data_IF_985774135887
#
_entry.id   IF_985774135887
#
_cell.length_a   1.000
_cell.length_b   1.000
_cell.length_c   1.000
_cell.angle_alpha   90.00
_cell.angle_beta   90.00
_cell.angle_gamma   90.00
#
_symmetry.space_group_name_H-M   'P 1'
#
loop_
_entity.id
_entity.type
_entity.pdbx_description
1 polymer ?
#
# COMPACT_ATOMS: atom_id res chain seq x y z
N UNK A 1 35.83 -17.10 14.32
CA UNK A 1 35.13 -16.60 15.58
C UNK A 1 34.64 -15.50 14.69
N UNK A 2 33.78 -15.16 15.16
CA UNK A 2 32.39 -14.49 14.58
C UNK A 2 33.42 -12.57 14.78
N UNK A 3 33.19 -11.64 13.51
CA UNK A 3 33.79 -10.58 13.45
C UNK A 3 32.60 -9.91 14.75
N UNK A 4 33.37 -9.68 16.22
CA UNK A 4 32.43 -8.39 16.84
C UNK A 4 32.21 -7.21 16.25
N UNK A 5 31.06 -6.88 15.19
CA UNK A 5 30.75 -6.11 14.64
C UNK A 5 29.69 -5.15 15.74
N UNK A 6 30.40 -3.95 16.19
CA UNK A 6 29.32 -2.99 16.88
C UNK A 6 28.56 -2.52 15.79
N UNK A 7 27.05 -2.29 16.79
CA UNK A 7 26.08 -1.44 15.46
C UNK A 7 26.43 0.33 15.95
N UNK A 8 26.84 1.12 14.91
CA UNK A 8 27.17 2.15 15.44
C UNK A 8 25.68 3.36 15.81
N UNK A 9 24.45 2.96 15.63
CA UNK A 9 23.26 3.31 15.70
C UNK A 9 22.48 2.74 16.37
N UNK A 10 20.90 3.39 17.08
CA UNK A 10 20.34 2.48 17.57
C UNK A 10 19.60 1.34 16.54
N UNK A 11 19.16 0.21 17.20
CA UNK A 11 18.30 -1.00 16.07
C UNK A 11 17.58 -1.35 17.25
N UNK A 12 16.20 -0.87 16.53
CA UNK A 12 14.84 -1.92 16.94
C UNK A 12 13.22 -0.76 16.76
N UNK A 13 12.12 -1.86 17.13
CA UNK A 13 10.98 -1.07 16.33
C UNK A 13 10.45 0.38 16.77
N UNK A 14 11.14 1.20 17.66
CA UNK A 14 11.14 2.75 18.06
C UNK A 14 11.41 3.58 16.51
N UNK A 15 12.77 3.18 15.78
CA UNK A 15 13.05 3.42 14.53
C UNK A 15 12.12 3.35 13.48
N UNK A 16 11.07 2.56 13.39
CA UNK A 16 10.19 1.95 11.95
C UNK A 16 9.59 3.31 11.74
N UNK A 17 8.95 3.68 12.38
CA UNK A 17 8.61 5.16 11.41
C UNK A 17 9.25 6.21 10.95
N UNK A 18 10.85 5.89 10.85
CA UNK A 18 11.52 7.58 10.25
C UNK A 18 11.35 7.25 8.60
N UNK A 19 11.43 8.70 8.10
CA UNK A 19 11.20 9.31 7.19
C UNK A 19 12.84 9.98 7.05
N UNK A 20 13.23 9.15 5.67
CA UNK A 20 14.21 9.97 5.08
C UNK A 20 14.19 10.93 3.92
N UNK A 21 14.18 12.06 4.24
CA UNK A 21 13.55 12.86 2.76
C UNK A 21 15.12 13.59 1.80
N UNK A 22 14.70 14.21 0.88
CA UNK A 22 15.96 14.38 -0.03
C UNK A 22 17.28 15.03 0.31
N UNK A 23 16.98 15.63 1.09
CA UNK A 23 17.87 16.80 1.81
C UNK A 23 18.70 16.29 2.95
N UNK A 24 17.94 15.04 3.70
CA UNK A 24 18.93 14.52 4.73
C UNK A 24 18.95 13.36 4.24
N UNK A 25 19.47 12.51 2.67
CA UNK A 25 20.20 11.82 2.59
C UNK A 25 21.13 11.47 2.00
N UNK A 26 21.81 10.38 2.69
CA UNK A 26 23.60 10.31 2.93
C UNK A 26 23.53 9.51 0.79
N UNK A 27 22.54 8.62 0.97
CA UNK A 27 22.78 7.75 -0.51
C UNK A 27 21.17 6.93 -0.69
N UNK A 28 21.19 6.63 -1.39
CA UNK A 28 19.35 6.14 -1.99
C UNK A 28 20.22 4.70 -2.93
N UNK A 29 19.73 3.54 -2.31
CA UNK A 29 19.71 2.47 -2.64
C UNK A 29 18.73 1.93 -3.63
N UNK A 30 18.59 1.29 -4.40
CA UNK A 30 17.51 0.95 -5.39
C UNK A 30 16.81 2.19 -6.07
N UNK A 31 15.48 1.46 -5.25
CA UNK A 31 14.46 2.79 -5.23
C UNK A 31 14.14 3.23 -6.99
N UNK A 32 12.83 4.02 -7.88
CA UNK A 32 12.41 4.19 -8.40
C UNK A 32 13.27 5.18 -9.64
N UNK A 33 14.50 5.40 -9.06
CA UNK A 33 15.21 5.75 -10.37
C UNK A 33 16.83 5.09 -10.05
N UNK A 34 16.07 4.18 -9.61
CA UNK A 34 17.33 2.92 -10.54
C UNK A 34 17.07 1.32 -10.32
N UNK A 35 17.70 0.65 -10.45
CA UNK A 35 17.06 -1.27 -9.65
C UNK A 35 18.03 -1.78 -8.46
N UNK A 36 16.85 -2.49 -8.02
CA UNK A 36 17.41 -3.70 -7.34
C UNK A 36 16.22 -4.43 -6.75
N UNK A 37 16.74 -4.96 -5.83
CA UNK A 37 15.94 -6.60 -5.16
C UNK A 37 16.39 -6.93 -3.88
N UNK A 38 15.53 -7.18 -3.15
CA UNK A 38 15.87 -8.02 -2.04
C UNK A 38 14.76 -9.86 -2.09
N UNK A 39 15.74 -10.50 -1.76
CA UNK A 39 15.75 -12.26 -1.95
C UNK A 39 16.27 -13.00 -0.29
N UNK A 40 15.16 -13.61 -0.20
CA UNK A 40 15.46 -14.75 0.75
C UNK A 40 15.18 -15.88 0.42
N UNK A 41 16.20 -16.79 0.46
CA UNK A 41 16.29 -18.28 0.02
C UNK A 41 17.05 -19.27 1.41
N UNK A 42 15.52 -20.19 1.47
CA UNK A 42 15.51 -21.25 2.21
C UNK A 42 16.89 -22.50 1.33
N UNK A 43 17.70 -22.70 2.33
CA UNK A 43 19.16 -23.36 1.44
C UNK A 43 19.68 -24.41 2.35
N UNK A 44 20.43 -25.42 2.29
CA UNK A 44 20.78 -26.39 2.71
C UNK A 44 22.04 -26.25 3.97
N UNK A 45 22.96 -25.48 3.49
CA UNK A 45 24.27 -24.98 4.04
C UNK A 45 24.85 -23.24 4.00
N UNK A 46 23.92 -22.59 4.76
CA UNK A 46 24.20 -21.34 5.03
C UNK A 46 25.69 -21.30 6.19
N UNK A 47 26.05 -20.38 6.10
CA UNK A 47 27.59 -20.15 7.11
C UNK A 47 27.82 -19.25 7.75
N UNK A 48 26.62 -18.57 7.43
CA UNK A 48 26.78 -16.76 8.64
C UNK A 48 27.95 -15.94 8.16
N UNK A 49 27.99 -15.84 6.56
CA UNK A 49 29.10 -14.87 6.05
C UNK A 49 28.02 -13.80 5.69
N UNK A 50 28.53 -12.27 6.02
CA UNK A 50 28.30 -10.90 5.40
C UNK A 50 29.03 -10.96 4.41
N UNK A 51 28.78 -10.63 3.02
CA UNK A 51 29.52 -10.19 1.84
C UNK A 51 28.97 -9.09 1.20
N UNK A 52 29.74 -8.10 1.46
CA UNK A 52 29.53 -6.14 0.43
C UNK A 52 30.19 -7.01 -0.84
N UNK A 53 29.45 -6.75 -1.62
CA UNK A 53 30.00 -6.96 -3.40
C UNK A 53 30.04 -5.74 -4.07
N UNK A 54 30.73 -4.96 -4.42
CA UNK A 54 30.76 -3.48 -4.72
C UNK A 54 31.58 -2.22 -3.80
N UNK A 55 30.88 -1.05 -4.06
CA UNK A 55 30.96 -0.27 -2.98
C UNK A 55 30.12 -0.07 -1.63
N UNK A 56 30.62 0.03 -0.62
CA UNK A 56 30.40 0.59 0.39
C UNK A 56 29.84 2.09 0.84
N UNK A 57 28.81 2.53 1.34
CA UNK A 57 28.25 3.95 1.68
C UNK A 57 29.39 5.11 1.59
N UNK A 58 30.83 4.75 2.31
CA UNK A 58 31.79 5.45 1.95
C UNK A 58 32.46 5.90 0.91
N UNK A 59 31.81 4.65 0.04
CA UNK A 59 32.78 5.41 -1.13
C UNK A 59 31.80 6.13 -1.80
N UNK A 60 30.42 6.00 -1.86
CA UNK A 60 29.49 6.48 -2.74
C UNK A 60 29.77 8.14 -2.09
N UNK A 61 28.96 8.89 -3.48
CA UNK A 61 29.32 10.02 -3.14
C UNK A 61 27.36 10.82 -2.63
N UNK A 62 27.64 11.62 -2.08
CA UNK A 62 26.51 11.77 -1.44
C UNK A 62 25.35 12.36 -2.40
N UNK A 63 23.67 12.07 -1.56
CA UNK A 63 23.48 12.07 -2.43
C UNK A 63 23.27 10.80 -4.26
N UNK A 64 24.05 10.18 -4.03
CA UNK A 64 24.38 9.29 -4.63
C UNK A 64 23.11 8.52 -4.80
N UNK A 65 22.72 7.78 -6.23
CA UNK A 65 21.61 6.26 -5.87
C UNK A 65 22.55 5.57 -6.49
N UNK A 66 22.77 4.36 -6.18
CA UNK A 66 23.11 2.85 -6.70
C UNK A 66 22.29 1.82 -6.51
N UNK A 67 22.59 1.02 -7.91
CA UNK A 67 21.72 -0.36 -7.81
C UNK A 67 22.14 -0.92 -6.57
N UNK A 68 21.14 -2.06 -6.01
CA UNK A 68 21.07 -2.25 -4.61
C UNK A 68 20.55 -3.32 -4.76
N UNK A 69 20.84 -4.95 -4.38
CA UNK A 69 20.24 -6.02 -3.89
C UNK A 69 21.04 -6.37 -2.28
N UNK A 70 20.03 -7.41 -1.33
CA UNK A 70 20.15 -7.82 -0.74
C UNK A 70 19.49 -9.48 -0.78
N UNK A 71 20.77 -10.32 -0.61
CA UNK A 71 20.32 -12.26 -0.58
C UNK A 71 20.58 -11.96 0.56
N UNK A 72 19.90 -13.19 1.63
CA UNK A 72 19.74 -13.63 2.03
C UNK A 72 19.32 -14.94 2.44
N UNK A 73 20.50 -16.24 2.26
CA UNK A 73 20.13 -17.70 2.37
C UNK A 73 20.52 -17.59 4.16
N UNK A 74 19.58 -18.66 4.29
CA UNK A 74 18.60 -18.90 5.42
C UNK A 74 19.30 -20.24 5.56
N UNK A 75 19.44 -20.98 6.56
CA UNK A 75 19.70 -22.71 6.77
C UNK A 75 19.29 -22.96 8.43
N UNK A 76 18.48 -23.97 8.64
CA UNK A 76 18.07 -24.26 9.85
C UNK A 76 17.48 -25.63 10.15
N UNK A 77 16.90 -25.58 11.08
CA UNK A 77 15.41 -26.79 11.50
C UNK A 77 14.58 -26.73 11.14
N UNK A 78 13.82 -27.36 10.19
CA UNK A 78 12.26 -27.49 9.76
C UNK A 78 12.21 -26.15 9.01
N UNK A 79 12.86 -25.68 8.05
CA UNK A 79 12.95 -24.44 7.58
C UNK A 79 12.19 -24.96 6.16
N UNK A 80 11.30 -24.28 5.58
CA UNK A 80 10.25 -24.88 4.44
C UNK A 80 10.56 -23.57 3.46
N UNK A 81 10.75 -23.85 2.12
CA UNK A 81 10.67 -23.23 0.80
C UNK A 81 9.64 -21.78 1.07
N UNK A 82 8.55 -22.53 1.77
CA UNK A 82 6.54 -21.50 1.75
C UNK A 82 6.97 -20.35 2.69
N UNK A 83 8.38 -20.60 3.32
CA UNK A 83 8.68 -19.29 4.69
C UNK A 83 9.39 -18.23 3.97
N UNK A 84 9.85 -18.39 2.53
CA UNK A 84 10.42 -17.27 2.05
C UNK A 84 10.40 -15.89 2.05
N UNK A 85 8.78 -16.12 1.21
CA UNK A 85 7.99 -14.84 1.06
C UNK A 85 7.81 -14.06 2.56
N UNK A 86 8.09 -14.75 4.02
CA UNK A 86 7.31 -14.37 5.03
C UNK A 86 8.46 -13.87 5.37
N UNK A 87 9.93 -14.72 5.64
CA UNK A 87 11.16 -14.23 5.90
C UNK A 87 11.53 -12.69 4.96
N UNK A 88 11.38 -13.14 3.52
CA UNK A 88 11.64 -11.93 3.03
C UNK A 88 11.04 -10.67 3.45
N UNK A 89 9.77 -10.75 3.70
CA UNK A 89 8.87 -9.69 4.31
C UNK A 89 9.64 -9.31 5.76
N UNK A 90 10.31 -9.56 6.56
CA UNK A 90 10.67 -9.17 7.44
C UNK A 90 11.87 -8.45 7.61
N UNK A 91 12.66 -8.14 6.23
CA UNK A 91 13.78 -7.34 5.90
C UNK A 91 13.24 -5.85 5.68
N UNK A 92 12.06 -5.57 5.24
CA UNK A 92 11.25 -4.41 5.14
C UNK A 92 11.57 -3.67 6.85
N UNK A 93 11.14 -4.69 7.81
CA UNK A 93 10.97 -4.26 9.35
C UNK A 93 12.69 -4.01 9.72
N UNK A 94 13.29 -5.37 9.53
CA UNK A 94 14.73 -5.35 9.82
C UNK A 94 15.66 -3.56 9.35
N UNK A 95 15.26 -3.26 7.97
CA UNK A 95 15.88 -1.84 7.82
C UNK A 95 15.33 -1.21 8.26
N UNK A 96 13.59 -0.95 8.50
CA UNK A 96 13.46 0.28 9.59
C UNK A 96 13.71 0.29 10.86
N UNK A 97 14.17 -0.63 11.85
CA UNK A 97 14.38 -1.13 12.60
C UNK A 97 15.74 -0.13 13.28
N UNK A 98 16.47 0.32 11.88
CA UNK A 98 18.09 0.86 11.98
C UNK A 98 17.86 2.17 11.57
N UNK A 99 18.07 2.68 12.85
CA UNK A 99 17.89 4.06 13.13
C UNK A 99 18.74 5.33 11.80
N UNK A 100 18.02 5.76 11.38
CA UNK A 100 18.05 6.41 9.95
C UNK A 100 18.80 5.82 8.53
N UNK A 101 17.56 4.43 8.52
CA UNK A 101 17.56 3.72 7.65
C UNK A 101 16.28 3.57 7.22
N UNK A 102 15.59 4.34 6.18
CA UNK A 102 14.06 3.95 5.88
C UNK A 102 14.23 2.77 4.20
N UNK A 103 13.07 1.76 4.48
CA UNK A 103 12.73 0.65 3.52
C UNK A 103 11.74 0.80 3.03
N UNK A 104 11.45 1.20 1.73
CA UNK A 104 9.60 0.90 1.24
C UNK A 104 10.14 -0.35 0.09
N UNK A 105 9.06 -0.65 -0.12
CA UNK A 105 8.47 -1.39 -1.04
C UNK A 105 8.80 -2.88 -0.59
N UNK A 106 8.75 -3.66 -1.77
CA UNK A 106 9.64 -5.13 -1.46
C UNK A 106 9.85 -5.87 -3.18
N UNK A 107 10.49 -6.98 -2.61
CA UNK A 107 11.10 -7.84 -3.90
C UNK A 107 11.49 -7.14 -4.62
N UNK A 108 11.71 -6.65 -6.44
CA UNK A 108 12.46 -6.45 -7.20
C UNK A 108 11.82 -4.14 -7.25
N UNK A 109 11.00 -3.96 -6.28
CA UNK A 109 10.52 -3.05 -6.46
C UNK A 109 10.71 -2.17 -5.40
N UNK A 110 12.19 -2.67 -4.42
CA UNK A 110 12.53 -2.26 -3.53
C UNK A 110 13.28 -0.88 -3.51
N UNK A 111 13.28 0.45 -2.13
CA UNK A 111 13.46 1.69 -2.31
C UNK A 111 14.08 1.99 -0.72
N UNK A 112 15.09 2.19 -0.76
CA UNK A 112 16.24 2.48 0.66
C UNK A 112 16.64 4.00 0.16
N UNK A 113 16.97 4.08 1.75
CA UNK A 113 17.47 5.55 1.65
C UNK A 113 18.69 5.81 3.51
N UNK A 114 19.24 5.76 2.88
CA UNK A 114 20.50 6.25 3.95
C UNK A 114 20.17 7.70 5.13
N UNK A 115 20.69 7.97 5.77
CA UNK A 115 20.47 9.45 6.58
C UNK A 115 22.25 9.97 6.75
N UNK A 116 21.97 11.22 6.37
CA UNK A 116 23.40 11.23 6.63
C UNK A 116 24.31 11.31 8.28
N UNK A 117 23.33 11.46 9.17
CA UNK A 117 23.39 11.70 10.56
C UNK A 117 23.77 10.06 10.74
N UNK A 118 23.22 9.06 10.75
CA UNK A 118 23.77 7.71 10.90
C UNK A 118 24.68 7.10 9.93
N UNK A 119 24.78 7.65 8.86
CA UNK A 119 26.55 7.72 8.06
C UNK A 119 27.56 8.12 8.72
N UNK A 120 27.15 9.45 9.74
CA UNK A 120 28.15 9.78 10.24
C UNK A 120 28.60 9.52 11.21
N UNK A 121 27.22 8.96 12.18
CA UNK A 121 27.76 8.10 13.33
C UNK A 121 28.84 6.90 12.85
N UNK A 122 29.09 6.27 11.63
CA UNK A 122 29.87 5.25 11.00
C UNK A 122 28.64 4.05 10.70
N UNK A 123 27.45 4.28 10.25
CA UNK A 123 26.38 3.20 9.78
C UNK A 123 27.27 2.90 7.95
N UNK A 124 27.24 1.44 7.86
CA UNK A 124 28.08 0.57 6.73
C UNK A 124 27.24 -0.41 6.10
N UNK A 125 27.15 -0.81 4.74
CA UNK A 125 26.61 -1.85 4.73
C UNK A 125 26.45 -3.29 5.39
N UNK A 126 27.50 -3.57 6.01
CA UNK A 126 28.33 -4.56 7.18
C UNK A 126 27.39 -4.75 8.01
N UNK A 127 27.79 -3.30 8.63
CA UNK A 127 26.52 -3.11 9.94
C UNK A 127 25.10 -3.59 9.54
N UNK A 128 24.33 -3.12 8.21
CA UNK A 128 22.95 -3.79 8.07
C UNK A 128 22.97 -5.09 8.05
N UNK A 129 24.01 -5.46 6.91
CA UNK A 129 24.00 -7.28 7.16
C UNK A 129 24.27 -7.90 8.56
N UNK A 130 24.81 -6.91 9.41
CA UNK A 130 24.91 -7.58 10.61
C UNK A 130 23.67 -7.49 11.61
N UNK A 131 22.99 -6.75 11.39
CA UNK A 131 21.62 -6.72 12.17
C UNK A 131 20.39 -7.32 11.48
N UNK A 132 20.71 -7.67 10.51
CA UNK A 132 19.96 -8.81 9.55
C UNK A 132 20.08 -10.03 10.25
N UNK A 133 21.33 -10.51 10.20
CA UNK A 133 21.82 -11.89 11.30
C UNK A 133 21.07 -12.05 12.65
N UNK A 134 21.46 -10.79 13.42
CA UNK A 134 21.08 -10.84 14.70
C UNK A 134 19.69 -10.83 14.58
N UNK A 135 19.06 -10.10 14.32
CA UNK A 135 17.45 -9.75 14.13
C UNK A 135 17.02 -11.30 13.86
N UNK A 136 17.41 -11.92 12.68
CA UNK A 136 16.71 -13.09 12.24
C UNK A 136 16.80 -14.32 12.99
N UNK A 137 17.92 -14.51 13.64
CA UNK A 137 18.11 -15.63 14.82
C UNK A 137 17.62 -15.05 15.64
N UNK A 138 17.17 -13.92 16.47
CA UNK A 138 16.34 -13.92 17.64
C UNK A 138 15.08 -14.05 17.37
N UNK A 139 14.21 -13.60 16.33
CA UNK A 139 13.07 -13.67 16.19
C UNK A 139 12.73 -15.06 15.66
N UNK A 140 13.63 -16.41 14.96
CA UNK A 140 13.30 -17.10 14.28
C UNK A 140 14.63 -18.34 14.69
N UNK A 141 13.96 -18.53 15.82
CA UNK A 141 15.24 -19.61 16.60
C UNK A 141 15.76 -20.80 15.91
N UNK A 142 14.36 -21.44 15.11
CA UNK A 142 15.01 -22.64 14.11
C UNK A 142 15.79 -22.39 13.08
N UNK A 143 16.29 -20.53 12.96
CA UNK A 143 17.33 -20.24 12.07
C UNK A 143 18.60 -20.76 12.24
N UNK A 144 19.43 -21.42 12.16
CA UNK A 144 20.56 -21.48 12.92
C UNK A 144 21.95 -20.91 11.78
N UNK A 145 21.89 -20.80 10.44
CA UNK A 145 22.50 -19.99 9.95
C UNK A 145 22.19 -18.90 9.25
N UNK A 146 22.99 -17.91 8.46
CA UNK A 146 22.45 -16.67 7.95
C UNK A 146 23.36 -16.13 6.86
N UNK A 147 23.60 -16.12 5.98
CA UNK A 147 24.52 -15.37 4.87
C UNK A 147 23.75 -14.47 4.33
N UNK A 148 24.47 -13.09 4.50
CA UNK A 148 23.71 -11.59 3.74
C UNK A 148 24.70 -11.27 2.80
N UNK A 149 24.37 -10.92 1.74
CA UNK A 149 25.28 -10.64 0.15
C UNK A 149 23.92 -9.27 0.04
N UNK A 150 24.93 -8.10 0.34
CA UNK A 150 25.02 -7.05 -0.06
C UNK A 150 25.34 -6.39 -1.14
N UNK A 151 24.69 -6.10 -2.49
CA UNK A 151 25.37 -6.05 -3.58
C UNK A 151 25.13 -4.41 -4.03
N UNK A 152 26.30 -3.82 -4.62
CA UNK A 152 25.81 -2.50 -5.23
C UNK A 152 27.13 -2.58 -6.16
N UNK A 153 27.40 -3.57 -7.16
CA UNK A 153 28.20 -3.64 -7.89
C UNK A 153 26.87 -3.91 -9.18
N UNK A 154 27.04 -2.55 -10.18
CA UNK A 154 25.54 -2.76 -11.13
C UNK A 154 25.33 -4.06 -11.93
N UNK A 155 26.54 -4.22 -12.40
CA UNK A 155 25.83 -5.53 -13.74
C UNK A 155 25.76 -6.86 -12.60
N UNK A 156 26.75 -7.15 -11.45
CA UNK A 156 25.75 -8.08 -10.43
C UNK A 156 24.12 -8.01 -10.01
N UNK A 157 24.10 -6.93 -10.12
CA UNK A 157 22.68 -6.99 -9.12
C UNK A 157 21.82 -6.66 -10.23
N UNK A 158 22.39 -6.24 -11.88
CA UNK A 158 21.15 -6.85 -12.55
C UNK A 158 21.39 -8.31 -13.10
N UNK A 159 22.61 -8.79 -13.22
CA UNK A 159 22.11 -10.67 -13.41
C UNK A 159 21.67 -11.28 -12.40
N UNK A 160 21.30 -10.76 -10.92
CA UNK A 160 20.94 -11.33 -10.07
C UNK A 160 19.22 -10.96 -9.81
N UNK A 161 18.95 -9.86 -10.33
CA UNK A 161 17.31 -9.78 -10.30
C UNK A 161 16.73 -9.86 -11.58
N UNK A 162 17.66 -11.09 -12.62
CA UNK A 162 16.57 -11.62 -13.33
C UNK A 162 16.54 -13.07 -12.54
N UNK A 163 16.74 -13.79 -12.14
CA UNK A 163 16.90 -14.61 -10.91
C UNK A 163 15.81 -14.66 -10.31
N UNK A 164 16.31 -13.33 -9.35
CA UNK A 164 15.18 -13.17 -8.64
C UNK A 164 13.63 -13.34 -9.03
N UNK A 165 13.65 -12.53 -10.32
CA UNK A 165 12.23 -12.41 -10.84
C UNK A 165 11.62 -13.43 -11.20
N UNK A 166 12.17 -14.79 -11.80
CA UNK A 166 12.11 -16.42 -11.92
C UNK A 166 11.71 -16.55 -10.59
N UNK A 167 11.86 -16.78 -9.70
CA UNK A 167 11.84 -17.18 -8.26
C UNK A 167 10.53 -16.71 -7.59
N UNK A 168 10.19 -14.85 -7.67
CA UNK A 168 9.16 -14.48 -7.29
C UNK A 168 7.65 -14.82 -8.44
N UNK A 169 8.17 -15.34 -9.79
CA UNK A 169 7.02 -15.75 -10.76
C UNK A 169 7.05 -17.59 -10.12
N UNK A 170 7.62 -17.98 -10.12
CA UNK A 170 7.41 -19.64 -9.72
C UNK A 170 6.30 -19.21 -8.14
N UNK A 171 6.80 -18.15 -7.19
CA UNK A 171 6.00 -18.29 -5.68
C UNK A 171 4.85 -17.72 -6.12
N UNK A 172 4.83 -17.11 -6.99
CA UNK A 172 3.37 -16.38 -7.24
C UNK A 172 1.93 -17.32 -8.10
N UNK A 173 2.62 -17.96 -9.22
CA UNK A 173 2.31 -19.41 -9.72
C UNK A 173 1.80 -20.41 -8.77
N UNK A 174 2.91 -20.29 -7.86
CA UNK A 174 2.07 -21.34 -6.69
C UNK A 174 0.77 -21.30 -6.35
N UNK A 175 -0.17 -20.10 -6.21
CA UNK A 175 -1.11 -19.62 -5.63
C UNK A 175 -2.34 -19.59 -6.44
N UNK A 176 -1.68 -19.80 -8.16
CA UNK A 176 -2.70 -19.16 -9.17
C UNK A 176 -3.73 -20.51 -9.01
N UNK A 177 -3.41 -21.57 -8.81
CA UNK A 177 -4.92 -22.79 -8.80
C UNK A 177 -5.38 -23.05 -7.89
N UNK A 178 -5.10 -22.16 -6.82
CA UNK A 178 -6.16 -22.81 -5.36
C UNK A 178 -6.81 -21.06 -4.89
N UNK A 179 -8.21 -21.64 -4.86
CA UNK A 179 -9.23 -20.54 -4.53
C UNK A 179 -9.65 -20.64 -3.44
N UNK A 180 -10.18 -19.82 -2.93
CA UNK A 180 -10.81 -19.31 -1.48
C UNK A 180 -11.80 -20.66 -1.49
N UNK A 181 -12.68 -21.65 -2.20
CA UNK A 181 -13.80 -22.58 -2.35
C UNK A 181 -12.92 -24.05 -1.62
N UNK A 182 -11.63 -23.95 -2.73
CA UNK A 182 -10.84 -24.95 -1.80
C UNK A 182 -10.12 -25.36 -0.46
N UNK A 183 -10.03 -24.41 0.34
CA UNK A 183 -9.80 -23.79 1.66
C UNK A 183 -10.67 -24.09 2.40
N UNK A 184 -10.70 -24.30 3.71
CA UNK A 184 -11.74 -24.07 5.37
C UNK A 184 -10.77 -23.05 6.18
N UNK A 185 -9.74 -22.67 5.86
CA UNK A 185 -8.40 -21.76 6.74
C UNK A 185 -8.61 -20.21 5.92
N UNK A 186 -8.40 -19.65 6.24
CA UNK A 186 -7.71 -18.14 5.74
C UNK A 186 -6.63 -17.47 6.73
N UNK A 187 -6.30 -16.95 6.48
CA UNK A 187 -5.22 -16.31 7.68
C UNK A 187 -5.04 -14.90 7.68
N UNK A 188 -4.76 -14.38 8.82
CA UNK A 188 -5.15 -13.19 9.55
C UNK A 188 -3.58 -12.42 9.62
N UNK A 189 -2.96 -11.28 8.90
CA UNK A 189 -1.99 -10.47 9.68
C UNK A 189 -1.95 -9.31 9.79
N UNK A 190 -1.50 -8.82 11.13
CA UNK A 190 -1.57 -7.78 11.85
C UNK A 190 0.22 -6.95 12.45
N UNK A 191 1.15 -7.56 11.63
CA UNK A 191 2.51 -6.89 11.50
C UNK A 191 2.55 -5.59 11.25
N UNK A 192 1.50 -4.70 10.56
CA UNK A 192 1.41 -3.57 10.46
C UNK A 192 0.94 -2.50 11.55
N UNK A 193 0.12 -3.29 12.65
CA UNK A 193 0.00 -2.86 13.60
C UNK A 193 0.41 -1.82 14.56
N UNK A 194 2.00 -1.72 14.19
CA UNK A 194 2.68 -0.87 14.25
C UNK A 194 2.68 0.44 14.39
N UNK A 195 1.94 1.01 13.35
CA UNK A 195 1.75 2.11 12.14
C UNK A 195 0.04 2.41 11.62
N UNK A 196 -0.26 1.18 11.90
CA UNK A 196 -1.86 1.60 11.32
C UNK A 196 -2.84 0.65 12.88
N UNK A 197 -2.87 0.82 13.89
CA UNK A 197 -3.24 0.46 15.18
C UNK A 197 -4.34 -0.53 14.87
N UNK A 198 -5.41 0.09 14.16
CA UNK A 198 -6.59 -0.81 14.01
C UNK A 198 -6.81 -1.80 12.46
N UNK A 199 -5.59 -2.28 11.91
CA UNK A 199 -5.55 -2.77 10.34
C UNK A 199 -5.66 -4.36 10.28
N UNK A 200 -6.48 -5.15 10.22
CA UNK A 200 -6.22 -6.70 10.25
C UNK A 200 -6.10 -6.92 8.41
N UNK A 201 -5.03 -7.17 8.00
CA UNK A 201 -4.78 -8.06 6.70
C UNK A 201 -6.19 -9.64 6.89
N UNK A 202 -6.34 -9.40 5.79
CA UNK A 202 -7.10 -11.59 5.72
C UNK A 202 -6.73 -11.46 4.16
N UNK A 203 -5.36 -12.51 4.61
CA UNK A 203 -5.07 -13.15 3.32
C UNK A 203 -6.03 -14.68 3.04
N UNK A 204 -6.37 -14.86 1.87
CA UNK A 204 -7.05 -15.98 1.31
C UNK A 204 -6.46 -16.27 -0.15
N UNK A 205 -6.20 -17.14 -0.41
CA UNK A 205 -5.75 -17.93 -2.03
C UNK A 205 -6.07 -17.06 -3.00
N UNK A 206 -7.72 -16.19 -2.95
CA UNK A 206 -7.59 -15.29 -3.91
C UNK A 206 -7.59 -13.49 -3.76
N UNK A 207 -7.28 -13.43 -2.49
CA UNK A 207 -6.39 -12.20 -1.92
C UNK A 207 -5.15 -12.12 -0.87
N UNK A 208 -4.41 -11.82 -1.71
CA UNK A 208 -2.57 -11.95 -1.23
C UNK A 208 -2.59 -10.58 -0.07
N UNK A 209 -1.99 -10.40 0.51
CA UNK A 209 -1.87 -9.52 1.75
C UNK A 209 -1.49 -8.02 0.58
N UNK A 210 -2.31 -7.04 0.84
CA UNK A 210 -2.14 -5.66 0.16
C UNK A 210 -0.16 -5.53 0.05
N UNK A 211 0.76 -5.66 0.83
CA UNK A 211 1.88 -5.30 0.82
C UNK A 211 2.47 -6.21 -0.60
N UNK A 212 2.12 -6.97 -1.44
CA UNK A 212 2.24 -7.94 -2.57
C UNK A 212 3.36 -8.99 -1.45
N UNK A 213 3.81 -9.16 -0.57
CA UNK A 213 4.68 -9.85 -0.07
C UNK A 213 4.85 -10.73 0.82
N UNK A 214 3.27 -11.55 0.57
CA UNK A 214 2.62 -12.42 1.53
C UNK A 214 1.59 -12.94 0.87
N UNK A 215 1.37 -13.86 0.31
CA UNK A 215 0.58 -14.93 -0.23
C UNK A 215 0.02 -15.93 1.03
N UNK A 216 -1.16 -16.81 0.32
CA UNK A 216 -2.03 -18.09 1.39
C UNK A 216 -0.85 -18.88 1.67
N UNK A 217 0.11 -19.31 1.04
CA UNK A 217 1.29 -20.44 1.51
C UNK A 217 1.69 -20.14 2.33
N UNK A 218 2.48 -18.41 2.29
CA UNK A 218 3.47 -18.00 2.97
C UNK A 218 2.57 -17.70 4.54
N UNK A 219 1.31 -17.42 4.61
CA UNK A 219 0.58 -16.92 5.62
C UNK A 219 0.06 -18.17 6.28
N UNK A 220 0.37 -19.28 5.67
CA UNK A 220 0.27 -20.82 6.11
C UNK A 220 1.19 -21.35 6.51
N UNK A 221 2.64 -21.14 6.03
CA UNK A 221 3.75 -21.57 6.88
C UNK A 221 4.18 -21.07 8.03
N UNK A 222 4.00 -19.15 7.92
CA UNK A 222 4.06 -18.73 9.22
C UNK A 222 3.27 -19.21 10.56
N UNK A 223 2.06 -19.23 9.98
CA UNK A 223 0.58 -19.70 11.30
C UNK A 223 1.43 -21.15 11.87
N UNK A 224 1.68 -22.36 11.12
CA UNK A 224 2.21 -23.67 11.50
C UNK A 224 3.27 -23.09 12.55
N UNK A 225 4.15 -22.42 12.03
CA UNK A 225 5.92 -22.11 12.39
C UNK A 225 5.55 -21.39 13.57
N UNK A 226 4.81 -20.58 14.10
CA UNK A 226 5.06 -19.57 15.12
C UNK A 226 3.01 -19.00 15.35
N UNK A 227 2.31 -19.98 15.87
CA UNK A 227 0.90 -19.73 16.25
C UNK A 227 0.47 -18.37 16.99
N UNK A 228 1.31 -18.14 17.39
CA UNK A 228 1.46 -16.82 18.49
C UNK A 228 2.06 -15.86 17.51
N UNK A 229 2.66 -15.59 16.68
CA UNK A 229 3.13 -15.17 16.04
C UNK A 229 1.68 -13.75 15.31
N UNK A 230 2.21 -12.91 14.48
CA UNK A 230 1.14 -12.23 13.66
C UNK A 230 0.79 -12.54 12.48
N UNK A 231 0.58 -13.56 12.39
CA UNK A 231 0.34 -14.32 11.10
C UNK A 231 -0.47 -15.05 12.00
N UNK A 232 -1.55 -15.36 11.48
CA UNK A 232 -2.76 -16.87 12.68
C UNK A 232 -3.62 -16.82 11.35
N UNK A 233 -3.95 -18.41 11.55
CA UNK A 233 -5.42 -18.91 11.20
C UNK A 233 -6.48 -18.26 11.65
N UNK A 234 -7.31 -18.35 10.64
CA UNK A 234 -8.74 -17.56 10.96
C UNK A 234 -9.93 -18.80 9.86
N UNK A 235 -10.60 -19.80 10.91
CA UNK A 235 -11.12 -20.83 10.33
C UNK A 235 -12.52 -19.63 9.55
N UNK A 236 -12.63 -20.46 7.98
CA UNK A 236 -13.54 -20.11 7.47
C UNK A 236 -15.17 -19.47 8.24
N UNK A 237 -15.49 -19.89 8.31
CA UNK A 237 -16.93 -20.03 9.30
C UNK A 237 -17.71 -20.54 8.01
N UNK A 238 -18.91 -19.65 8.18
CA UNK A 238 -20.41 -19.25 7.42
C UNK A 238 -20.15 -18.74 6.12
N UNK A 239 -19.74 -19.11 5.10
CA UNK A 239 -20.36 -17.37 4.02
C UNK A 239 -21.94 -17.13 4.02
N UNK A 240 -21.95 -15.69 4.33
CA UNK A 240 -23.01 -15.18 4.20
C UNK A 240 -23.01 -14.70 2.97
N UNK A 241 -22.24 -13.82 2.11
CA UNK A 241 -22.22 -13.49 0.40
C UNK A 241 -20.66 -14.05 0.02
N UNK A 242 -21.26 -14.78 -0.92
CA UNK A 242 -19.68 -15.70 -2.03
C UNK A 242 -19.13 -14.38 -2.66
N UNK A 243 -20.27 -13.38 -3.29
CA UNK A 243 -19.76 -12.36 -4.04
C UNK A 243 -18.33 -11.46 -3.80
N UNK A 244 -19.30 -10.67 -2.41
CA UNK A 244 -18.37 -9.71 -1.80
C UNK A 244 -17.67 -10.40 -0.63
N UNK A 245 -17.68 -11.83 -0.63
CA UNK A 245 -16.27 -12.22 0.05
C UNK A 245 -17.06 -12.16 1.85
N UNK A 246 -18.31 -12.59 2.25
CA UNK A 246 -18.42 -12.02 3.76
C UNK A 246 -18.30 -13.20 4.61
N UNK A 247 -17.62 -13.25 5.31
CA UNK A 247 -17.89 -14.44 6.24
C UNK A 247 -17.93 -14.09 7.72
N UNK A 248 -18.99 -14.91 8.33
CA UNK A 248 -19.15 -14.61 9.73
C UNK A 248 -17.83 -14.50 10.80
N UNK A 249 -17.32 -15.85 10.81
CA UNK A 249 -15.76 -15.75 11.61
C UNK A 249 -14.88 -15.02 11.50
N UNK A 250 -14.77 -14.66 9.78
CA UNK A 250 -14.08 -13.79 9.33
C UNK A 250 -14.17 -12.29 10.23
N UNK A 251 -15.35 -11.97 9.81
CA UNK A 251 -15.55 -10.24 10.82
C UNK A 251 -15.67 -10.73 12.14
N UNK A 252 -15.72 -11.45 12.55
CA UNK A 252 -15.46 -12.15 14.37
C UNK A 252 -13.86 -12.09 14.81
N UNK A 253 -13.52 -12.02 14.04
CA UNK A 253 -11.33 -12.23 14.02
C UNK A 253 -10.77 -10.55 13.61
N UNK A 254 -11.59 -9.96 12.45
CA UNK A 254 -11.15 -8.81 12.45
C UNK A 254 -11.78 -8.02 13.74
N UNK A 255 -12.76 -8.26 13.73
CA UNK A 255 -13.35 -7.26 15.08
C UNK A 255 -12.65 -7.53 16.27
N UNK A 256 -12.14 -8.60 16.81
CA UNK A 256 -11.10 -8.98 17.90
C UNK A 256 -9.83 -7.93 17.33
N UNK A 257 -8.95 -8.40 16.39
CA UNK A 257 -7.83 -8.03 16.16
C UNK A 257 -7.50 -6.87 16.34
N UNK A 258 -8.39 -6.01 15.28
CA UNK A 258 -8.77 -4.52 15.27
C UNK A 258 -9.48 -3.69 16.85
N UNK A 259 -9.15 -4.49 17.58
CA UNK A 259 -9.73 -3.49 19.00
C UNK A 259 -11.29 -3.03 18.38
N UNK A 260 -12.18 -3.71 18.03
CA UNK A 260 -13.20 -3.37 18.08
C UNK A 260 -13.89 -2.24 16.85
N UNK A 261 -12.68 -1.85 16.30
CA UNK A 261 -12.82 -0.38 15.40
C UNK A 261 -13.47 -0.77 14.05
N UNK A 262 -13.42 -2.43 13.68
CA UNK A 262 -13.71 -2.64 12.20
C UNK A 262 -14.73 -3.63 12.77
N UNK A 263 -15.78 -3.93 12.39
CA UNK A 263 -17.11 -4.44 12.64
C UNK A 263 -17.16 -5.28 11.31
N UNK A 264 -17.36 -5.10 10.57
CA UNK A 264 -17.47 -5.95 8.77
C UNK A 264 -16.42 -5.87 7.95
N UNK A 265 -16.00 -6.78 7.17
CA UNK A 265 -15.22 -6.23 6.30
C UNK A 265 -16.13 -7.22 4.52
N UNK A 266 -16.02 -6.76 3.56
CA UNK A 266 -15.56 -7.55 2.40
C UNK A 266 -14.89 -7.73 1.85
N UNK A 267 -14.19 -9.13 1.24
CA UNK A 267 -13.13 -8.82 0.58
C UNK A 267 -13.33 -8.85 -0.98
N UNK A 268 -13.79 -8.66 -1.88
CA UNK A 268 -14.11 -8.61 -3.23
C UNK A 268 -14.98 -7.03 -3.26
N UNK A 269 -14.99 -5.68 -2.13
CA UNK A 269 -15.74 -4.71 -2.75
C UNK A 269 -14.60 -3.91 -2.09
N UNK A 270 -14.38 -2.39 -2.88
CA UNK A 270 -14.30 -0.85 -2.64
C UNK A 270 -15.28 -0.63 -1.83
N UNK A 271 -16.69 -0.60 -2.30
CA UNK A 271 -18.06 -0.05 -2.18
C UNK A 271 -18.68 -0.10 -1.27
N UNK A 272 -18.12 -1.16 -0.62
CA UNK A 272 -19.27 -1.69 0.71
C UNK A 272 -18.08 -2.41 1.63
N UNK A 273 -17.89 -1.67 2.78
CA UNK A 273 -16.97 -1.89 3.75
C UNK A 273 -15.31 -2.36 3.54
N UNK A 274 -14.74 -1.94 2.77
CA UNK A 274 -13.63 -2.61 1.75
C UNK A 274 -12.75 -2.86 3.22
N UNK A 275 -11.84 -3.79 3.09
CA UNK A 275 -10.86 -4.08 3.56
C UNK A 275 -9.89 -2.50 3.98
N UNK A 276 -9.00 -2.76 5.24
CA UNK A 276 -8.46 -1.62 5.63
C UNK A 276 -7.03 -1.81 5.21
N UNK A 277 -6.95 -0.44 4.78
CA UNK A 277 -5.41 -0.29 4.41
C UNK A 277 -4.06 0.31 5.45
N UNK A 278 -3.15 -0.86 5.64
CA UNK A 278 -1.90 0.31 6.77
C UNK A 278 -1.54 1.00 6.66
N UNK A 279 -0.14 0.94 5.17
CA UNK A 279 0.06 2.22 4.83
C UNK A 279 1.70 1.38 3.65
N UNK A 280 1.61 -0.06 3.20
CA UNK A 280 2.67 -0.30 2.30
C UNK A 280 2.00 -1.16 1.30
N UNK A 281 0.72 -0.60 1.13
CA UNK A 281 -0.07 -1.53 -0.01
C UNK A 281 0.50 -1.22 -1.20
N UNK A 282 0.63 -1.73 -2.16
CA UNK A 282 1.49 -1.64 -3.86
C UNK A 282 0.75 -0.62 -4.58
N UNK A 283 -0.17 -0.77 -4.76
CA UNK A 283 -1.07 0.17 -5.55
C UNK A 283 -2.24 0.45 -4.95
N UNK A 284 -3.40 1.47 -4.87
CA UNK A 284 -4.40 2.07 -4.72
C UNK A 284 -5.61 2.13 -5.56
N UNK A 285 -6.29 1.22 -4.94
CA UNK A 285 -7.59 1.46 -6.22
C UNK A 285 -8.40 2.74 -5.57
N UNK A 286 -9.30 3.45 -6.86
CA UNK A 286 -9.90 4.62 -6.01
C UNK A 286 -11.38 4.90 -6.66
N UNK A 287 -12.26 5.60 -5.92
CA UNK A 287 -13.12 5.29 -7.14
C UNK A 287 -13.35 6.80 -7.63
N UNK A 288 -13.98 7.11 -8.77
CA UNK A 288 -14.36 8.02 -9.73
C UNK A 288 -16.12 8.79 -10.08
N UNK A 289 -16.62 9.39 -8.87
CA UNK A 289 -17.58 9.35 -9.48
C UNK A 289 -18.21 10.14 -11.04
N UNK A 290 -17.62 10.73 -11.20
CA UNK A 290 -17.53 11.43 -12.61
C UNK A 290 -17.99 10.52 -13.71
N UNK A 291 -17.39 9.39 -13.63
CA UNK A 291 -17.28 8.23 -14.46
C UNK A 291 -17.79 6.97 -13.88
N UNK A 292 -18.08 7.23 -12.81
CA UNK A 292 -19.03 5.93 -12.15
C UNK A 292 -17.55 4.49 -12.61
N UNK A 293 -16.96 4.89 -12.14
CA UNK A 293 -15.58 3.67 -12.31
C UNK A 293 -14.60 4.14 -11.58
N UNK A 294 -13.33 3.28 -11.64
CA UNK A 294 -12.16 2.44 -10.57
C UNK A 294 -11.15 3.25 -11.26
N UNK A 295 -9.77 4.28 -10.82
CA UNK A 295 -8.93 4.51 -10.99
C UNK A 295 -8.22 3.59 -10.06
N UNK A 296 -6.61 2.94 -10.80
CA UNK A 296 -6.16 2.43 -10.12
C UNK A 296 -4.52 2.62 -10.56
N UNK A 297 -3.69 3.50 -9.12
CA UNK A 297 -2.29 3.62 -9.34
C UNK A 297 -1.35 3.31 -8.19
N UNK A 298 -0.25 2.68 -8.41
CA UNK A 298 0.76 1.91 -7.86
C UNK A 298 1.65 3.07 -7.51
N UNK A 299 2.57 2.88 -6.33
CA UNK A 299 3.28 3.49 -5.84
C UNK A 299 4.61 4.29 -6.49
N UNK A 300 4.61 3.25 -7.71
CA UNK A 300 6.20 3.80 -8.31
C UNK A 300 5.65 5.06 -9.47
N UNK A 301 4.17 4.69 -9.54
CA UNK A 301 3.93 6.20 -10.49
C UNK A 301 4.42 7.48 -9.85
N UNK A 302 4.51 8.49 -10.97
CA UNK A 302 5.03 10.13 -10.25
C UNK A 302 4.04 10.84 -10.42
N UNK A 303 3.20 10.86 -11.64
CA UNK A 303 2.43 11.49 -12.24
C UNK A 303 1.05 12.08 -10.92
N UNK A 304 0.83 13.04 -11.89
CA UNK A 304 -0.59 13.01 -11.22
C UNK A 304 -2.01 12.17 -12.04
N UNK A 305 -2.92 11.47 -10.93
CA UNK A 305 -3.49 10.59 -11.92
C UNK A 305 -4.90 11.40 -12.55
N UNK A 306 -6.33 11.03 -13.34
CA UNK A 306 -7.03 11.89 -14.07
C UNK A 306 -7.85 12.76 -12.98
N UNK A 307 -7.89 12.92 -11.50
CA UNK A 307 -8.57 13.54 -10.65
C UNK A 307 -7.71 14.95 -10.07
N UNK A 308 -5.87 14.65 -10.65
CA UNK A 308 -5.46 15.90 -10.34
C UNK A 308 -5.02 15.63 -9.55
N UNK A 309 -4.69 14.37 -8.59
CA UNK A 309 -3.73 13.87 -7.05
C UNK A 309 -2.83 12.44 -7.39
N UNK A 310 -1.66 13.05 -6.93
CA UNK A 310 -0.90 12.26 -6.97
C UNK A 310 -0.75 10.57 -6.32
N UNK A 311 0.10 9.71 -5.99
CA UNK A 311 -0.37 8.58 -4.93
C UNK A 311 0.01 9.08 -3.80
N UNK A 312 0.67 9.76 -3.58
CA UNK A 312 0.95 10.22 -2.20
C UNK A 312 -0.11 10.78 -1.39
N UNK A 313 -0.80 11.59 -2.05
CA UNK A 313 -2.35 11.95 -1.70
C UNK A 313 -3.35 11.41 -1.21
N UNK A 314 -3.41 10.53 -2.53
CA UNK A 314 -4.67 8.72 -2.30
C UNK A 314 -3.86 7.95 -1.31
N UNK A 315 -2.64 8.13 -1.01
CA UNK A 315 -2.16 7.21 0.19
C UNK A 315 -2.65 7.44 1.36
N UNK A 316 -2.17 8.87 1.68
CA UNK A 316 -2.82 9.78 3.05
C UNK A 316 -4.21 9.12 2.96
N UNK A 317 -5.17 9.12 2.11
CA UNK A 317 -6.74 9.04 2.58
C UNK A 317 -6.80 7.50 2.58
N UNK A 318 -6.74 6.49 2.24
CA UNK A 318 -6.47 4.97 1.98
C UNK A 318 -6.17 4.81 3.66
N UNK A 319 -4.79 5.03 3.64
CA UNK A 319 -3.84 4.24 4.88
C UNK A 319 -4.48 4.59 6.31
N UNK A 320 -4.05 4.02 7.18
CA UNK A 320 -4.06 3.85 9.24
C UNK A 320 -5.33 3.23 9.46
N UNK A 321 -5.79 2.18 8.62
CA UNK A 321 -6.38 1.00 9.09
C UNK A 321 -7.89 1.52 9.38
N UNK A 322 -8.47 2.35 8.51
CA UNK A 322 -9.39 3.00 8.08
C UNK A 322 -10.91 1.65 7.63
N UNK A 323 -11.96 1.74 7.20
CA UNK A 323 -12.50 1.81 6.27
C UNK A 323 -13.00 2.81 5.46
N UNK A 324 -12.57 3.04 4.16
CA UNK A 324 -12.64 4.29 3.26
C UNK A 324 -13.83 3.57 2.16
N UNK A 325 -14.84 4.31 2.20
CA UNK A 325 -15.55 3.37 1.14
C UNK A 325 -14.75 3.85 -0.33
N UNK A 326 -15.03 3.41 -1.41
CA UNK A 326 -14.02 4.03 -2.54
C UNK A 326 -12.60 4.16 -2.46
N UNK A 327 -12.15 4.01 -1.31
CA UNK A 327 -10.82 3.46 -1.29
C UNK A 327 -10.40 2.28 -0.80
N UNK A 328 -9.21 1.29 -1.53
CA UNK A 328 -8.93 0.18 -1.67
C UNK A 328 -7.44 0.09 -1.52
N UNK A 329 -6.03 0.08 -0.35
CA UNK A 329 -4.85 -0.92 -0.87
C UNK A 329 -4.70 -1.83 -1.50
N UNK A 330 -4.51 -2.20 -2.13
CA UNK A 330 -3.63 -3.63 -2.91
C UNK A 330 -2.67 -3.97 -3.04
N UNK A 331 -2.38 -5.53 -3.31
CA UNK A 331 -1.20 -5.97 -4.21
C UNK A 331 -1.45 -6.04 -5.78
N UNK A 332 -0.38 -6.05 -6.40
CA UNK A 332 -0.42 -6.28 -7.56
C UNK A 332 -0.78 -7.73 -8.28
N UNK A 333 -0.26 -8.36 -7.29
CA UNK A 333 -1.18 -9.86 -7.28
C UNK A 333 -2.82 -9.93 -7.38
N UNK A 334 -3.45 -8.76 -6.38
CA UNK A 334 -4.54 -9.54 -6.79
C UNK A 334 -5.31 -8.79 -7.73
N UNK A 335 -4.69 -8.06 -8.39
CA UNK A 335 -5.35 -7.24 -9.60
C UNK A 335 -5.25 -8.36 -10.84
N UNK A 336 -4.54 -10.03 -10.56
CA UNK A 336 -4.72 -10.89 -11.26
C UNK A 336 -5.78 -11.92 -10.73
N UNK A 337 -6.18 -11.62 -9.89
CA UNK A 337 -7.45 -12.66 -9.35
C UNK A 337 -8.38 -13.03 -10.09
N UNK A 338 -9.22 -14.14 -10.30
CA UNK A 338 -10.55 -13.88 -10.85
C UNK A 338 -11.61 -13.38 -9.73
N UNK A 339 -11.11 -12.97 -8.72
CA UNK A 339 -12.30 -12.45 -7.58
C UNK A 339 -11.90 -10.65 -7.35
N UNK A 340 -10.91 -10.11 -8.55
CA UNK A 340 -10.70 -9.07 -8.10
C UNK A 340 -11.79 -8.00 -8.45
N UNK A 341 -12.22 -7.51 -7.25
CA UNK A 341 -13.16 -6.59 -7.11
C UNK A 341 -14.54 -7.18 -7.61
N UNK A 342 -14.90 -8.30 -7.94
CA UNK A 342 -16.10 -8.83 -8.46
C UNK A 342 -17.29 -8.81 -7.76
N UNK A 343 -17.75 -7.94 -6.98
CA UNK A 343 -18.47 -7.69 -6.34
C UNK A 343 -19.21 -6.47 -6.65
N UNK A 344 -17.96 -5.41 -7.51
CA UNK A 344 -18.23 -4.16 -7.76
C UNK A 344 -18.01 -4.23 -9.59
N UNK A 345 -18.22 -5.29 -10.27
CA UNK A 345 -17.66 -5.72 -11.43
C UNK A 345 -16.26 -6.09 -12.26
N UNK A 346 -15.43 -5.77 -11.40
CA UNK A 346 -13.97 -5.81 -11.46
C UNK A 346 -13.62 -5.17 -12.36
N UNK A 347 -12.71 -5.54 -13.13
CA UNK A 347 -11.87 -5.33 -14.26
C UNK A 347 -13.08 -4.31 -15.82
N UNK A 348 -14.22 -4.70 -15.47
CA UNK A 348 -15.34 -3.62 -16.06
C UNK A 348 -15.43 -2.61 -15.84
N UNK A 349 -15.08 -2.43 -14.22
CA UNK A 349 -15.05 -1.26 -13.76
C UNK A 349 -14.06 -0.20 -13.58
N UNK A 350 -12.93 -1.04 -13.69
CA UNK A 350 -11.53 -0.08 -13.67
C UNK A 350 -11.36 0.57 -15.44
N UNK A 351 -11.34 1.77 -14.84
CA UNK A 351 -11.45 3.11 -16.39
C UNK A 351 -9.96 3.24 -16.83
N UNK A 352 -9.00 3.46 -15.56
CA UNK A 352 -8.08 4.42 -15.64
C UNK A 352 -6.51 3.51 -14.98
N UNK A 353 -5.58 3.01 -14.79
CA UNK A 353 -4.23 2.75 -14.69
C UNK A 353 -3.13 3.81 -15.38
N UNK A 354 -1.87 3.40 -14.37
CA UNK A 354 -0.52 4.11 -14.91
C UNK A 354 -0.56 2.67 -16.15
N UNK A 355 0.31 3.12 -17.49
CA UNK A 355 0.80 2.19 -18.54
C UNK A 355 1.45 1.21 -18.14
N UNK A 356 2.72 1.40 -17.22
CA UNK A 356 3.35 0.51 -16.60
C UNK A 356 2.63 -0.82 -15.68
N UNK A 357 2.29 0.14 -14.88
CA UNK A 357 0.70 -0.79 -14.20
C UNK A 357 0.07 -1.89 -14.90
N UNK A 358 -0.07 -1.32 -16.14
CA UNK A 358 -1.46 -2.01 -16.74
C UNK A 358 -0.32 -3.30 -17.94
N UNK A 359 0.68 -3.16 -17.98
CA UNK A 359 1.38 -3.91 -18.70
C UNK A 359 2.07 -5.20 -17.39
N UNK A 360 2.51 -4.69 -16.48
CA UNK A 360 2.46 -5.77 -15.58
C UNK A 360 1.14 -6.69 -14.87
N UNK A 361 -0.03 -5.98 -15.09
CA UNK A 361 -1.29 -7.23 -15.05
C UNK A 361 -1.98 -7.33 -16.30
N UNK A 362 -1.76 -7.61 -17.30
CA UNK A 362 -1.96 -7.46 -18.38
C UNK A 362 -2.44 -8.94 -18.50
N UNK A 363 -1.58 -10.02 -18.34
CA UNK A 363 -2.53 -11.28 -17.61
C UNK A 363 -3.34 -11.66 -16.93
N UNK A 364 -3.82 -10.58 -16.17
CA UNK A 364 -4.87 -10.84 -15.05
C UNK A 364 -6.06 -10.12 -15.58
N UNK A 365 -5.65 -9.11 -16.77
CA UNK A 365 -7.02 -8.01 -17.48
C UNK A 365 -7.96 -8.98 -18.32
N UNK A 366 -8.75 -8.55 -18.50
CA UNK A 366 -9.91 -9.41 -19.08
C UNK A 366 -9.67 -8.92 -20.71
N UNK A 367 -9.25 -9.67 -21.87
CA UNK A 367 -9.03 -9.23 -22.87
C UNK A 367 -9.99 -8.11 -23.98
N UNK A 368 -10.93 -8.38 -23.61
CA UNK A 368 -12.21 -7.45 -23.92
C UNK A 368 -11.89 -6.18 -23.31
N UNK A 369 -11.06 -5.88 -22.12
CA UNK A 369 -10.96 -4.55 -21.53
C UNK A 369 -9.75 -3.62 -21.36
N UNK A 370 -8.43 -4.65 -22.20
CA UNK A 370 -7.51 -4.17 -21.98
C UNK A 370 -7.19 -2.78 -23.08
N UNK A 371 -8.17 -2.53 -24.22
CA UNK A 371 -7.99 -1.62 -25.10
C UNK A 371 -9.23 -0.33 -24.82
N UNK A 372 -9.48 -1.03 -23.44
CA UNK A 372 -10.80 0.02 -23.05
C UNK A 372 -9.97 1.22 -21.89
N UNK A 373 -9.75 0.75 -21.33
CA UNK A 373 -8.84 1.12 -19.95
C UNK A 373 -8.05 2.24 -20.33
N UNK A 374 -8.43 3.28 -19.77
CA UNK A 374 -7.07 4.62 -20.43
C UNK A 374 -5.67 4.88 -19.82
N UNK A 375 -4.61 4.80 -20.17
CA UNK A 375 -3.62 4.94 -19.12
C UNK A 375 -2.97 7.03 -19.05
N UNK A 376 -2.26 7.07 -18.59
CA UNK A 376 -1.59 8.68 -18.42
C UNK A 376 -1.06 8.78 -20.25
N UNK A 377 -1.33 8.46 -20.76
CA UNK A 377 -0.56 8.65 -22.26
C UNK A 377 -1.77 8.53 -22.82
N UNK A 378 -2.99 8.49 -22.20
CA UNK A 378 -4.31 8.69 -23.16
C UNK A 378 -5.17 9.92 -22.26
N UNK A 379 -5.16 10.02 -21.09
CA UNK A 379 -5.92 11.28 -20.45
C UNK A 379 -5.11 11.60 -19.59
N UNK A 380 -5.19 12.88 -19.11
CA UNK A 380 -4.30 13.89 -18.31
C UNK A 380 -5.91 14.24 -17.29
N UNK A 381 -6.79 14.48 -17.39
CA UNK A 381 -7.76 14.88 -16.37
C UNK A 381 -9.24 14.33 -16.98
N UNK A 382 -10.14 14.37 -16.11
CA UNK A 382 -11.96 13.70 -16.00
C UNK A 382 -12.25 13.89 -17.70
N UNK A 383 -12.24 15.50 -17.81
CA UNK A 383 -13.17 15.77 -19.64
C UNK A 383 -12.34 14.62 -20.64
N UNK A 384 -10.95 14.36 -20.57
CA UNK A 384 -10.44 13.72 -21.18
C UNK A 384 -10.57 12.37 -21.33
N UNK A 385 -10.81 11.79 -19.80
CA UNK A 385 -11.54 9.83 -19.85
C UNK A 385 -12.52 10.09 -19.82
N UNK A 386 -13.67 10.85 -19.64
CA UNK A 386 -15.18 10.82 -20.05
C UNK A 386 -14.80 10.06 -21.20
N UNK A 387 -14.35 11.86 -22.33
CA UNK A 387 -14.04 11.56 -23.57
C UNK A 387 -13.76 9.70 -24.25
N UNK A 388 -12.84 9.25 -23.58
CA UNK A 388 -12.21 8.13 -24.01
C UNK A 388 -12.78 6.97 -23.68
N UNK A 389 -13.43 7.04 -22.72
CA UNK A 389 -14.47 5.80 -22.13
C UNK A 389 -15.19 5.80 -23.16
N UNK A 390 -16.33 7.06 -23.50
CA UNK A 390 -17.00 7.10 -24.70
C UNK A 390 -16.46 6.42 -26.28
N UNK A 391 -15.82 6.98 -26.85
CA UNK A 391 -14.76 6.22 -27.63
C UNK A 391 -14.67 4.95 -28.17
N UNK A 392 -13.93 4.40 -26.50
CA UNK A 392 -14.00 3.20 -26.34
C UNK A 392 -14.96 1.89 -26.17
N UNK A 393 -15.81 2.92 -26.06
CA UNK A 393 -17.41 2.39 -25.55
C UNK A 393 -17.08 1.00 -24.07
N UNK A 394 -16.43 1.48 -23.59
CA UNK A 394 -16.17 1.31 -21.98
C UNK A 394 -17.82 1.12 -21.26
N UNK A 395 -17.60 -0.80 -20.88
CA UNK A 395 -19.32 -0.77 -19.98
C UNK A 395 -19.40 0.36 -19.28
N UNK A 396 -18.70 0.85 -18.20
CA UNK A 396 -19.43 1.96 -17.52
C UNK A 396 -20.01 3.08 -18.09
N UNK A 397 -19.89 3.31 -19.13
CA UNK A 397 -20.95 4.54 -20.24
C UNK A 397 -22.26 4.05 -19.88
N UNK A 398 -22.59 2.60 -20.06
CA UNK A 398 -23.73 2.49 -20.01
C UNK A 398 -24.44 2.69 -18.89
N UNK A 399 -23.94 2.94 -17.63
CA UNK A 399 -24.42 2.90 -16.26
C UNK A 399 -24.62 4.95 -16.07
N UNK A 400 -23.58 5.66 -16.94
CA UNK A 400 -23.56 7.45 -16.57
C UNK A 400 -25.69 7.63 -16.69
N UNK A 401 -26.38 6.26 -17.72
CA UNK A 401 -27.42 7.14 -17.84
C UNK A 401 -28.33 7.00 -16.03
N UNK A 402 -27.96 6.06 -15.74
CA UNK A 402 -28.37 5.40 -13.86
C UNK A 402 -28.06 6.28 -13.21
N UNK A 403 -26.76 7.05 -12.89
CA UNK A 403 -26.17 8.08 -12.15
C UNK A 403 -27.01 9.48 -12.12
N UNK A 404 -27.34 9.98 -13.64
CA UNK A 404 -28.21 11.04 -13.75
C UNK A 404 -29.43 10.83 -12.47
N UNK A 405 -30.10 9.66 -12.69
CA UNK A 405 -31.26 10.04 -11.95
C UNK A 405 -31.09 9.64 -10.66
N UNK A 406 -29.93 8.86 -9.89
CA UNK A 406 -29.50 8.44 -8.41
C UNK A 406 -29.11 10.67 -7.77
N UNK A 407 -28.40 11.37 -8.75
CA UNK A 407 -28.34 12.17 -8.19
C UNK A 407 -28.74 13.41 -8.05
N UNK A 408 -30.42 13.08 -9.29
CA UNK A 408 -31.65 13.46 -9.14
C UNK A 408 -32.67 13.28 -8.01
N UNK A 409 -32.71 11.91 -7.38
CA UNK A 409 -33.44 11.35 -6.56
C UNK A 409 -32.54 12.03 -5.27
N UNK A 410 -31.52 12.50 -5.11
CA UNK A 410 -30.99 12.27 -3.66
C UNK A 410 -31.14 13.87 -3.78
N UNK A 411 -31.35 14.58 -4.48
CA UNK A 411 -31.72 15.88 -4.35
C UNK A 411 -32.90 16.55 -4.21
N UNK A 412 -33.62 15.44 -4.72
CA UNK A 412 -35.21 15.26 -4.75
C UNK A 412 -36.17 15.05 -3.28
N UNK A 413 -35.10 13.63 -2.47
CA UNK A 413 -35.11 13.10 -1.31
C UNK A 413 -34.77 14.67 -0.30
N UNK A 414 -33.78 15.53 -0.45
CA UNK A 414 -33.23 16.58 0.31
C UNK A 414 -34.34 17.74 -0.16
N UNK A 415 -35.21 17.67 -0.93
CA UNK A 415 -36.39 18.86 -1.38
C UNK A 415 -37.45 18.76 -0.98
N UNK A 416 -37.64 17.08 -0.82
CA UNK A 416 -39.26 16.53 0.12
C UNK A 416 -39.51 16.77 1.15
N UNK A 417 -38.46 17.22 2.13
CA UNK A 417 -38.60 17.15 3.56
C UNK A 417 -38.91 18.97 4.24
N UNK A 418 -40.01 19.62 3.45
CA UNK A 418 -40.28 20.93 4.46
C UNK A 418 -41.53 20.49 4.98
N UNK A 419 -41.71 20.99 6.28
CA UNK A 419 -42.72 21.11 7.39
C UNK A 419 -43.12 20.43 8.66
N UNK A 420 -42.10 19.94 9.64
CA UNK A 420 -43.31 19.92 10.60
C UNK A 420 -41.84 21.10 12.00
N UNK A 421 -42.66 21.54 12.30
CA UNK A 421 -41.91 22.39 13.25
C UNK A 421 -42.22 21.49 14.85
N UNK A 422 -41.05 20.38 15.12
CA UNK A 422 -40.74 20.74 16.73
C UNK A 422 -39.09 20.03 16.90
N UNK A 423 -38.28 21.08 17.85
CA UNK A 423 -37.44 20.23 18.75
C UNK A 423 -36.35 20.04 18.69
N UNK A 424 -35.64 20.86 19.57
CA UNK A 424 -33.80 20.23 19.23
C UNK A 424 -33.76 19.05 19.44
N UNK A 425 -33.04 18.36 18.99
CA UNK A 425 -31.73 17.00 18.98
C UNK A 425 -30.73 17.84 17.64
N UNK A 426 -29.91 18.21 17.89
CA UNK A 426 -28.95 18.74 17.28
C UNK A 426 -27.94 17.39 17.27
N UNK A 427 -28.05 17.08 15.26
CA UNK A 427 -26.91 16.38 14.26
C UNK A 427 -25.27 17.17 14.47
N UNK A 428 -24.62 16.96 15.28
CA UNK A 428 -23.45 17.54 14.62
C UNK A 428 -22.85 17.11 14.17
N UNK A 429 -22.39 17.59 12.93
CA UNK A 429 -21.78 17.26 11.38
C UNK A 429 -20.38 18.13 11.95
N UNK A 430 -19.49 17.13 11.50
CA UNK A 430 -18.18 17.47 12.01
C UNK A 430 -17.49 18.81 11.05
N UNK A 431 -17.50 19.59 12.49
CA UNK A 431 -16.40 20.86 11.61
C UNK A 431 -15.21 21.20 11.63
N UNK A 432 -14.30 20.91 10.53
CA UNK A 432 -13.43 21.15 10.60
C UNK A 432 -12.77 22.28 11.09
N UNK A 433 -11.78 21.99 12.50
CA UNK A 433 -11.40 22.93 13.28
C UNK A 433 -9.95 23.58 12.47
N UNK A 434 -10.00 24.72 11.93
CA UNK A 434 -8.87 25.47 11.31
C UNK A 434 -8.08 25.72 12.11
N UNK A 435 -6.63 25.40 12.12
CA UNK A 435 -5.62 26.50 12.97
C UNK A 435 -6.12 27.64 13.90
N UNK A 436 -5.75 27.68 15.14
CA UNK A 436 -5.97 29.00 15.95
C UNK A 436 -5.19 30.02 14.75
N UNK A 437 -5.60 30.74 14.59
CA UNK A 437 -5.15 32.14 13.94
C UNK A 437 -5.92 32.72 12.64
N UNK A 438 -6.97 31.98 12.25
CA UNK A 438 -7.84 32.70 11.55
C UNK A 438 -8.94 33.52 12.22
N UNK A 439 -8.90 34.05 12.46
CA UNK A 439 -10.10 35.07 13.10
C UNK A 439 -10.38 36.17 12.68
N UNK A 440 -11.40 35.67 11.74
CA UNK A 440 -12.18 37.70 11.15
C UNK A 440 -12.62 37.78 9.76
N UNK A 441 -13.50 36.29 9.65
CA UNK A 441 -14.30 37.01 8.69
C UNK A 441 -15.93 37.56 9.55
N UNK A 442 -16.01 38.85 8.80
CA UNK A 442 -17.59 39.15 9.55
C UNK A 442 -18.51 38.70 9.97
N UNK A 443 -19.46 38.70 10.66
CA UNK A 443 -21.07 38.03 11.08
C UNK A 443 -21.93 38.25 9.60
N UNK A 444 -21.50 39.10 8.18
CA UNK A 444 -22.23 39.47 7.28
C UNK A 444 -21.84 38.93 5.90
N UNK A 445 -21.19 37.76 6.07
CA UNK A 445 -20.27 37.35 4.98
C UNK A 445 -20.70 35.45 4.86
N UNK A 446 -21.28 35.60 4.34
CA UNK A 446 -21.52 33.85 3.74
C UNK A 446 -20.77 33.57 2.47
N UNK A 447 -19.95 32.86 2.42
CA UNK A 447 -18.75 32.13 1.34
C UNK A 447 -19.57 31.02 0.97
N UNK A 448 -20.38 30.16 -0.22
CA UNK A 448 -20.74 29.28 -0.44
C UNK A 448 -19.70 28.94 -2.21
N UNK A 449 -18.81 27.73 -1.95
CA UNK A 449 -18.25 27.22 -2.62
C UNK A 449 -18.87 26.02 -3.32
N UNK A 450 -19.30 25.49 -4.86
CA UNK A 450 -19.20 24.37 -5.02
C UNK A 450 -18.74 23.98 -6.46
N UNK A 451 -18.21 22.57 -6.32
CA UNK A 451 -17.48 22.26 -7.57
C UNK A 451 -16.10 23.11 -7.66
N UNK A 452 -15.38 23.90 -6.67
CA UNK A 452 -14.56 24.78 -7.07
C UNK A 452 -12.80 24.34 -6.34
N UNK A 453 -12.05 24.26 -7.50
CA UNK A 453 -10.21 24.36 -6.82
C UNK A 453 -9.96 25.75 -6.66
N UNK A 454 -9.15 25.99 -5.64
CA UNK A 454 -9.21 27.06 -5.30
C UNK A 454 -7.34 26.99 -5.57
N UNK A 455 -6.52 27.59 -5.87
CA UNK A 455 -5.24 27.62 -5.67
C UNK A 455 -4.69 29.09 -5.26
N UNK A 456 -3.89 29.58 -4.25
CA UNK A 456 -3.98 31.27 -4.11
C UNK A 456 -2.40 30.95 -3.45
N UNK A 457 -1.61 32.00 -4.16
CA UNK A 457 -0.69 31.67 -3.16
C UNK A 457 -0.62 33.48 -1.85
N UNK A 458 -0.92 33.80 -2.54
CA UNK A 458 -2.16 35.17 -1.35
C UNK A 458 -3.56 35.76 -1.42
N UNK A 459 -3.79 35.36 -0.36
CA UNK A 459 -5.62 35.81 -0.33
C UNK A 459 -5.37 37.17 0.35
N UNK A 460 -6.03 38.78 0.45
CA UNK A 460 -6.34 39.40 0.83
C UNK A 460 -8.05 40.00 0.79
N UNK A 461 -8.63 40.62 1.81
CA UNK A 461 -9.65 40.48 2.01
C UNK A 461 -9.60 42.55 2.46
N UNK A 462 -10.66 43.38 1.59
CA UNK A 462 -10.45 44.38 2.12
C UNK A 462 -11.99 44.99 2.49
N UNK A 463 -12.33 45.83 3.60
CA UNK A 463 -14.08 46.49 3.48
C UNK A 463 -13.60 47.77 2.68
N UNK A 464 -14.57 47.93 1.87
CA UNK A 464 -15.48 49.32 1.59
C UNK A 464 -16.06 49.95 2.35
N UNK A 465 -15.35 51.21 2.67
CA UNK A 465 -16.09 52.21 3.26
C UNK A 465 -17.77 52.81 2.90
N UNK A 466 -18.86 52.55 4.05
CA UNK A 466 -19.69 53.72 3.02
C UNK A 466 -19.76 54.63 2.58
N UNK A 467 -19.62 55.53 2.53
CA UNK A 467 -19.52 57.10 2.44
C UNK A 467 -21.21 57.65 3.56
N UNK A 468 -20.42 58.42 4.54
CA UNK A 468 -20.98 59.08 5.60
C UNK A 468 -22.44 59.90 4.80
N UNK A 469 -23.39 59.59 4.88
CA UNK A 469 -24.53 60.77 4.23
C UNK A 469 -24.00 61.88 5.26
N UNK A 470 -23.48 63.22 5.06
CA UNK A 470 -23.86 64.42 5.53
C UNK A 470 -25.04 64.82 5.87
N UNK A 471 -25.39 65.37 7.16
CA UNK A 471 -26.41 66.12 7.35
C UNK A 471 -27.50 66.66 6.14
#
# INVERSE_FOLDING_TARGET
MAENIEIPVSVGPMNEGERVRGPDMQVELAGPKSYGFELVKVVDGASDKIEVIGKDIDEMEEGSRTPFAVIINVSGDSLEEDLEGVLERRVHEIFNYIEGVMHLNQRDSVWIRINKDAYNKGLRLKHIGKVIQDIYKAEFPFIKHVDVRLITEPDVVKEELEKAREIYNKRDEKTKNLHEEDVDTFYGCIMCQSFAPTHVCVITPDKPALCGGINYFDARAAAKIDPEGPIFEIPKGNCLDEIKGIYDNVNEVVYEKSGGAIKEITLHSVMDRPSTSCGCFEAITFYIPEVDGFGIVDRSYKGETPIGVPFSALAGQCSGGRQVEGFCGISVAYMKSPKFFQADGGWKRVVWLPRELKEKVKDGILEEMVDKIATEEDVSNIGELQEFLKNKNHPVVENWGAVEEEIVMDKEEVEGEESYESEETGISLPTMTMPAGFGGLPSNVKIILKNATIKAEKIIIMREDKKSKKK
#
